data_IF_421766996458
#
_entry.id   IF_421766996458
#
_cell.length_a   1.000
_cell.length_b   1.000
_cell.length_c   1.000
_cell.angle_alpha   90.00
_cell.angle_beta   90.00
_cell.angle_gamma   90.00
#
_symmetry.space_group_name_H-M   'P 1'
#
loop_
_entity.id
_entity.type
_entity.pdbx_description
1 polymer ?
#
# COMPACT_ATOMS: atom_id res chain seq x y z
N UNK A 1 -19.49 9.03 21.18
CA UNK A 1 -18.57 10.20 20.28
C UNK A 1 -18.45 9.31 19.56
N UNK A 2 -18.86 9.21 17.99
CA UNK A 2 -18.21 8.18 16.82
C UNK A 2 -17.11 9.14 16.07
N UNK A 3 -15.70 9.08 16.43
CA UNK A 3 -14.42 9.24 16.32
C UNK A 3 -14.20 9.22 14.77
N UNK A 4 -13.88 10.07 13.70
CA UNK A 4 -13.71 10.07 12.56
C UNK A 4 -12.40 9.06 12.51
N UNK A 5 -12.52 8.08 11.71
CA UNK A 5 -11.34 6.95 11.89
C UNK A 5 -10.10 7.45 10.93
N UNK A 6 -8.97 7.59 11.16
CA UNK A 6 -8.21 8.12 10.46
C UNK A 6 -6.57 7.33 10.03
N UNK A 7 -6.72 7.25 8.73
CA UNK A 7 -5.88 6.24 7.79
C UNK A 7 -4.97 6.87 7.34
N UNK A 8 -3.79 6.25 6.99
CA UNK A 8 -2.71 6.93 6.22
C UNK A 8 -2.59 5.64 5.20
N UNK A 9 -2.30 5.57 3.90
CA UNK A 9 -1.67 5.05 2.56
C UNK A 9 -0.57 5.36 2.03
N UNK A 10 0.31 3.88 2.16
CA UNK A 10 1.21 4.47 1.20
C UNK A 10 1.49 3.41 0.24
N UNK A 11 1.42 3.80 -1.12
CA UNK A 11 1.87 2.64 -2.11
C UNK A 11 2.30 3.59 -3.22
N UNK A 12 3.07 2.74 -4.33
CA UNK A 12 3.29 3.22 -5.35
C UNK A 12 4.31 3.05 -6.33
N UNK A 13 4.78 4.15 -6.82
CA UNK A 13 5.76 3.99 -7.96
C UNK A 13 5.86 3.27 -9.18
N UNK A 14 4.87 1.93 -8.92
CA UNK A 14 3.83 1.78 -10.40
C UNK A 14 2.39 1.42 -9.98
N UNK A 15 1.55 1.29 -11.37
CA UNK A 15 0.29 1.17 -11.05
C UNK A 15 -0.05 -0.31 -10.17
N UNK A 16 0.78 -1.34 -10.38
CA UNK A 16 0.72 -2.45 -9.63
C UNK A 16 0.33 -2.42 -8.01
N UNK A 17 1.02 -1.29 -7.41
CA UNK A 17 1.24 -0.78 -6.01
C UNK A 17 -0.35 0.39 -5.71
N UNK A 18 -0.27 1.28 -6.51
CA UNK A 18 -0.88 2.42 -6.42
C UNK A 18 -2.36 1.94 -6.62
N UNK A 19 -3.08 0.66 -7.86
CA UNK A 19 -4.35 0.67 -7.77
C UNK A 19 -4.93 0.16 -6.89
N UNK A 20 -4.01 -1.23 -6.21
CA UNK A 20 -4.51 -1.84 -4.84
C UNK A 20 -4.66 -0.73 -3.66
N UNK A 21 -3.58 0.03 -3.61
CA UNK A 21 -3.92 1.24 -2.40
C UNK A 21 -5.58 1.47 -2.58
N UNK A 22 -5.52 1.93 -3.50
CA UNK A 22 -7.09 2.81 -3.82
C UNK A 22 -8.09 1.86 -3.72
N UNK A 23 -8.30 0.53 -4.45
CA UNK A 23 -8.68 -0.54 -3.88
C UNK A 23 -9.26 -0.89 -2.65
N UNK A 24 -8.42 -0.78 -1.56
CA UNK A 24 -7.99 -1.48 -0.57
C UNK A 24 -9.52 0.19 0.26
N UNK A 25 -8.47 1.20 0.17
CA UNK A 25 -9.09 2.57 0.18
C UNK A 25 -10.86 2.82 0.35
N UNK A 26 -10.82 2.41 -0.96
CA UNK A 26 -12.73 2.22 -1.35
C UNK A 26 -13.36 1.53 -0.70
N UNK A 27 -12.79 0.23 -0.67
CA UNK A 27 -13.93 -0.34 0.12
C UNK A 27 -13.80 -0.19 1.60
N UNK A 28 -13.08 0.11 2.05
CA UNK A 28 -13.07 0.92 3.51
C UNK A 28 -14.37 1.69 3.68
N UNK A 29 -14.18 2.54 2.91
CA UNK A 29 -14.57 4.15 3.11
C UNK A 29 -16.54 3.55 2.43
N UNK A 30 -16.71 2.02 1.58
CA UNK A 30 -18.08 1.78 1.74
C UNK A 30 -18.38 1.07 2.71
N UNK A 31 -17.71 0.38 3.60
CA UNK A 31 -18.20 -0.11 5.44
C UNK A 31 -18.24 1.09 5.76
N UNK A 32 -17.61 2.17 5.87
CA UNK A 32 -17.17 2.96 7.05
C UNK A 32 -16.88 4.28 6.28
N UNK A 33 -17.96 5.13 6.09
CA UNK A 33 -18.53 6.40 5.75
C UNK A 33 -17.86 7.19 6.36
N UNK A 34 -17.18 7.77 7.81
CA UNK A 34 -16.30 8.13 8.76
C UNK A 34 -14.95 8.15 9.06
N UNK A 35 -14.13 8.01 7.51
CA UNK A 35 -13.25 7.58 7.06
C UNK A 35 -11.89 8.50 6.61
N UNK A 36 -10.96 9.52 7.37
CA UNK A 36 -10.36 10.42 6.63
C UNK A 36 -9.15 10.23 6.28
N UNK A 37 -8.59 9.86 5.10
CA UNK A 37 -7.52 9.25 4.13
C UNK A 37 -6.72 10.25 3.97
N UNK A 38 -5.44 9.89 3.99
CA UNK A 38 -4.15 11.09 4.02
C UNK A 38 -3.58 9.43 2.80
N UNK A 39 -3.42 10.06 1.82
CA UNK A 39 -2.10 9.58 0.78
C UNK A 39 -1.00 9.97 0.63
N UNK A 40 0.26 9.47 0.90
CA UNK A 40 1.61 9.93 1.23
C UNK A 40 2.31 9.18 0.30
N UNK A 41 2.99 9.78 -0.95
CA UNK A 41 3.77 9.28 -2.15
C UNK A 41 4.73 10.41 -2.48
N UNK A 42 5.06 9.50 -3.60
CA UNK A 42 6.19 10.45 -4.51
C UNK A 42 5.28 11.69 -5.09
N UNK A 43 5.92 12.72 -5.37
CA UNK A 43 5.79 13.87 -6.20
C UNK A 43 5.81 13.01 -7.86
N UNK A 44 4.70 14.21 -8.27
CA UNK A 44 4.67 13.70 -9.80
C UNK A 44 4.01 12.58 -10.57
N UNK A 45 3.82 11.37 -9.35
CA UNK A 45 3.47 9.99 -9.44
C UNK A 45 2.34 9.66 -10.09
N UNK A 46 2.15 8.48 -10.20
CA UNK A 46 0.44 7.56 -10.85
C UNK A 46 -0.10 7.82 -9.64
N UNK A 47 0.35 7.75 -8.17
CA UNK A 47 -0.11 7.43 -7.12
C UNK A 47 -0.68 9.25 -6.63
N UNK A 48 0.35 9.72 -6.92
CA UNK A 48 -0.24 11.38 -6.85
C UNK A 48 -1.42 11.54 -7.65
N UNK A 49 -1.59 11.19 -8.70
CA UNK A 49 -2.64 11.27 -10.02
C UNK A 49 -3.71 10.89 -9.95
N UNK A 50 -3.32 9.62 -9.83
CA UNK A 50 -4.75 8.30 -9.09
C UNK A 50 -6.09 8.95 -7.76
N UNK A 51 -4.71 9.48 -6.70
CA UNK A 51 -5.10 10.03 -5.25
C UNK A 51 -6.20 10.90 -5.51
N UNK A 52 -6.09 11.77 -6.37
CA UNK A 52 -6.09 13.46 -6.75
C UNK A 52 -7.77 13.24 -7.21
N UNK A 53 -7.05 11.97 -8.31
CA UNK A 53 -8.71 11.48 -9.31
C UNK A 53 -9.48 11.00 -8.21
N UNK A 54 -9.69 10.58 -7.06
CA UNK A 54 -10.26 10.08 -5.82
C UNK A 54 -10.67 10.48 -5.24
N UNK A 55 -10.43 12.03 -5.27
CA UNK A 55 -10.29 13.12 -4.29
C UNK A 55 -9.90 12.47 -2.57
N UNK A 56 -8.82 11.79 -3.00
CA UNK A 56 -7.75 12.02 -1.60
C UNK A 56 -7.15 12.99 -1.01
N UNK A 57 -6.77 13.66 0.33
CA UNK A 57 -5.62 13.52 0.06
C UNK A 57 -4.46 13.55 0.06
N UNK A 58 -3.40 13.87 -0.64
CA UNK A 58 -2.30 13.82 -1.83
C UNK A 58 -1.16 14.33 -0.60
N UNK A 59 -0.47 14.00 -0.19
CA UNK A 59 0.62 14.47 0.27
C UNK A 59 2.51 13.85 0.17
N UNK A 60 3.10 14.66 -0.75
CA UNK A 60 4.30 14.03 -1.65
C UNK A 60 5.24 14.31 -0.47
N UNK A 61 5.63 13.09 -0.60
CA UNK A 61 7.26 13.07 0.25
C UNK A 61 8.62 12.80 -0.79
N UNK A 62 10.04 13.27 -0.62
CA UNK A 62 11.26 13.08 -1.63
C UNK A 62 11.20 11.85 -1.72
N UNK A 63 10.82 11.10 -1.65
CA UNK A 63 11.13 9.52 -1.77
C UNK A 63 11.58 9.17 -3.20
N UNK A 64 12.53 8.49 -3.96
CA UNK A 64 12.91 7.99 -5.38
C UNK A 64 13.36 6.77 -5.18
N UNK A 65 12.83 5.44 -5.78
CA UNK A 65 13.16 4.36 -6.46
C UNK A 65 14.67 4.64 -6.31
N UNK A 66 15.36 3.38 -5.60
CA UNK A 66 16.84 3.08 -5.54
C UNK A 66 16.72 2.34 -7.35
N UNK A 67 18.14 3.34 -8.48
CA UNK A 67 18.35 2.89 -9.54
C UNK A 67 18.97 1.53 -9.29
N UNK A 68 18.95 0.99 -10.62
CA UNK A 68 19.97 -0.58 -10.72
C UNK A 68 21.04 -0.22 -10.99
N UNK A 69 21.00 0.98 -11.54
CA UNK A 69 22.63 1.08 -11.72
C UNK A 69 22.95 1.73 -10.93
N UNK A 70 24.43 1.47 -10.92
CA UNK A 70 24.88 2.77 -9.55
C UNK A 70 25.52 3.74 -10.01
N UNK A 71 24.76 4.75 -10.20
CA UNK A 71 24.77 6.67 -10.36
C UNK A 71 24.71 7.08 -9.24
N UNK A 72 25.92 8.65 -9.38
CA UNK A 72 25.85 9.38 -8.25
C UNK A 72 24.61 9.83 -7.85
N UNK A 73 23.18 9.37 -8.15
CA UNK A 73 22.16 10.05 -7.69
C UNK A 73 21.89 8.52 -6.57
N UNK A 74 22.26 8.05 -6.57
CA UNK A 74 22.07 6.64 -5.48
C UNK A 74 22.98 7.14 -4.14
N UNK A 75 23.74 8.39 -3.90
CA UNK A 75 24.86 8.64 -3.00
C UNK A 75 23.43 9.75 -2.12
N UNK A 76 22.46 9.88 -2.61
CA UNK A 76 21.33 11.04 -2.11
C UNK A 76 20.38 10.33 -1.96
N UNK A 77 19.80 8.82 -2.06
CA UNK A 77 18.75 7.84 -1.67
C UNK A 77 18.85 7.91 -0.02
N UNK A 78 19.95 7.79 0.92
CA UNK A 78 20.01 8.05 2.77
C UNK A 78 19.53 9.22 2.83
N UNK A 79 19.91 10.20 2.35
CA UNK A 79 19.55 11.74 2.59
C UNK A 79 17.88 12.11 2.36
N UNK A 80 17.40 11.45 1.29
CA UNK A 80 16.01 11.87 1.00
C UNK A 80 15.17 10.71 1.46
N UNK A 81 15.58 9.49 2.00
CA UNK A 81 14.84 8.50 2.79
C UNK A 81 14.68 9.00 3.88
N UNK A 82 16.37 10.08 4.41
CA UNK A 82 15.89 10.52 5.99
C UNK A 82 14.98 12.41 5.75
N UNK A 83 14.91 12.46 4.73
CA UNK A 83 13.66 13.84 4.30
C UNK A 83 12.50 13.18 4.36
N UNK A 84 12.21 12.49 3.49
CA UNK A 84 11.31 11.14 3.36
C UNK A 84 10.68 10.92 4.78
N UNK A 85 11.00 10.04 5.79
CA UNK A 85 10.39 9.63 6.72
C UNK A 85 10.60 10.90 8.25
N UNK A 86 11.01 12.07 8.21
CA UNK A 86 10.73 13.07 8.96
C UNK A 86 9.62 13.74 8.44
N UNK A 87 9.00 13.92 7.31
CA UNK A 87 8.06 14.41 6.46
C UNK A 87 6.83 13.58 7.01
N UNK A 88 6.98 12.33 6.47
CA UNK A 88 6.23 11.32 7.01
C UNK A 88 5.42 11.62 8.12
N UNK A 89 6.58 11.54 9.49
CA UNK A 89 6.13 11.25 10.92
C UNK A 89 5.79 12.65 11.46
N UNK A 90 5.96 13.41 10.97
CA UNK A 90 5.17 15.37 10.67
C UNK A 90 3.74 14.89 10.61
N UNK A 91 3.41 14.57 9.17
CA UNK A 91 2.15 13.93 8.65
C UNK A 91 1.09 13.15 9.18
N UNK A 92 1.75 11.98 9.78
CA UNK A 92 1.46 10.92 10.35
C UNK A 92 1.10 11.66 11.96
N UNK A 93 1.80 12.49 12.44
CA UNK A 93 1.15 13.01 13.62
C UNK A 93 0.35 14.21 13.63
N UNK A 94 0.42 15.19 12.63
CA UNK A 94 -0.90 16.33 12.56
C UNK A 94 -1.89 15.41 11.58
N UNK A 95 -2.15 14.55 11.34
CA UNK A 95 -3.18 13.76 10.67
C UNK A 95 -3.62 12.95 12.23
N UNK A 96 -3.23 12.73 12.88
CA UNK A 96 -3.40 11.85 14.13
C UNK A 96 -3.73 10.23 13.60
N UNK A 97 -2.72 9.84 12.61
CA UNK A 97 -3.20 8.54 12.11
C UNK A 97 -3.45 7.11 13.35
N UNK A 98 -4.50 6.56 12.65
CA UNK A 98 -4.15 5.63 13.50
C UNK A 98 -4.63 3.84 12.82
N UNK A 99 -4.32 3.93 11.74
CA UNK A 99 -3.61 2.73 10.82
C UNK A 99 -3.03 3.24 9.85
N UNK A 100 -2.22 2.72 9.28
CA UNK A 100 -1.05 2.78 8.35
C UNK A 100 -1.46 0.84 7.43
N UNK A 101 -1.77 2.00 6.23
CA UNK A 101 -1.62 0.64 5.06
C UNK A 101 -0.68 1.05 3.64
N UNK A 102 -0.13 -0.05 3.52
CA UNK A 102 1.13 0.03 3.03
C UNK A 102 1.06 -1.23 1.92
N UNK A 103 0.93 -0.70 0.24
CA UNK A 103 0.84 -1.70 -0.83
C UNK A 103 2.46 -2.12 -1.32
N UNK A 104 3.36 -1.44 -0.73
CA UNK A 104 4.75 -1.47 -2.09
C UNK A 104 4.87 -0.39 -2.68
N UNK A 105 6.16 -0.87 -3.45
CA UNK A 105 6.65 0.46 -3.69
C UNK A 105 7.13 1.26 -2.91
N UNK A 106 8.79 2.20 -3.46
CA UNK A 106 9.82 2.83 -2.62
C UNK A 106 8.19 3.49 -1.76
N UNK A 107 7.34 4.27 -1.97
CA UNK A 107 6.11 5.38 -2.06
C UNK A 107 5.95 4.60 -0.77
N UNK A 108 5.80 3.40 -0.39
CA UNK A 108 4.71 2.65 0.81
C UNK A 108 5.50 3.06 2.13
N UNK A 109 7.51 2.96 1.57
CA UNK A 109 8.34 3.04 3.25
C UNK A 109 8.41 4.10 4.18
N UNK A 110 8.32 5.20 3.83
CA UNK A 110 8.08 6.40 4.53
C UNK A 110 7.08 6.24 5.94
N UNK A 111 5.89 5.78 5.12
CA UNK A 111 4.66 6.39 6.21
C UNK A 111 4.51 4.85 6.65
N UNK A 112 4.99 3.72 6.03
CA UNK A 112 4.96 2.35 7.46
C UNK A 112 6.11 2.38 7.94
N UNK A 113 7.43 2.98 7.84
CA UNK A 113 8.64 2.83 8.78
C UNK A 113 8.19 4.37 9.36
N UNK A 114 7.56 5.39 9.20
CA UNK A 114 7.39 6.51 10.24
C UNK A 114 5.98 5.76 11.30
N UNK A 115 5.66 4.91 10.74
CA UNK A 115 3.82 4.50 11.86
C UNK A 115 4.93 3.39 12.60
N UNK A 116 5.80 2.74 12.48
CA UNK A 116 6.21 2.00 13.13
C UNK A 116 7.16 2.58 14.54
N UNK A 117 8.05 3.86 14.35
CA UNK A 117 8.54 4.67 14.90
C UNK A 117 7.74 5.21 16.09
N UNK A 118 6.36 5.47 15.64
CA UNK A 118 5.72 6.31 16.53
C UNK A 118 4.90 5.45 17.05
N UNK A 119 4.62 3.87 16.90
CA UNK A 119 4.29 3.20 17.50
C UNK A 119 2.86 2.75 17.14
N UNK A 120 2.25 3.85 15.92
CA UNK A 120 0.73 3.34 15.20
C UNK A 120 0.80 2.39 14.38
N UNK A 121 -0.03 1.09 14.19
CA UNK A 121 -0.25 0.62 13.95
C UNK A 121 -0.58 0.55 12.42
N UNK A 122 0.20 -0.73 11.71
CA UNK A 122 0.39 -0.40 9.83
C UNK A 122 0.07 -2.20 9.49
N UNK A 123 -0.40 -2.17 8.28
CA UNK A 123 -0.52 -3.43 7.76
C UNK A 123 -0.39 -3.78 6.51
N UNK A 124 0.33 -4.42 5.93
CA UNK A 124 1.18 -4.46 4.41
C UNK A 124 -0.13 -5.48 3.56
N UNK A 125 0.27 -5.28 2.50
CA UNK A 125 -0.56 -5.88 1.25
C UNK A 125 0.73 -6.14 0.63
N UNK A 126 0.62 -7.26 0.16
CA UNK A 126 1.83 -7.73 -1.33
C UNK A 126 0.79 -8.50 -2.23
N UNK A 127 1.24 -8.31 -3.44
CA UNK A 127 0.71 -8.20 -4.66
C UNK A 127 1.38 -9.80 -5.06
N UNK A 128 2.12 -9.68 -5.19
CA UNK A 128 3.47 -10.76 -6.13
C UNK A 128 3.82 -11.75 -5.10
N UNK A 129 3.56 -12.90 -5.88
CA UNK A 129 4.49 -14.60 -5.14
C UNK A 129 5.79 -14.14 -4.89
N UNK A 130 6.29 -12.80 -5.30
CA UNK A 130 7.67 -12.86 -4.39
C UNK A 130 7.67 -11.45 -4.01
N UNK A 131 7.65 -11.37 -2.81
CA UNK A 131 7.51 -10.02 -2.44
C UNK A 131 8.69 -8.74 -2.84
N UNK A 132 8.24 -7.27 -2.89
CA UNK A 132 9.36 -6.48 -3.14
C UNK A 132 9.73 -6.40 -1.80
N UNK A 133 11.06 -5.55 -1.82
CA UNK A 133 12.39 -5.32 -1.30
C UNK A 133 11.58 -4.18 0.24
N UNK A 134 10.47 -3.56 -0.24
CA UNK A 134 10.14 -2.65 0.59
C UNK A 134 9.16 -3.37 1.75
N UNK A 135 8.66 -4.49 1.07
CA UNK A 135 7.64 -5.45 1.92
C UNK A 135 8.42 -6.53 2.66
N UNK A 136 9.65 -6.91 2.47
CA UNK A 136 10.44 -7.80 2.80
C UNK A 136 10.92 -6.98 4.19
N UNK A 137 11.32 -5.56 4.06
CA UNK A 137 12.01 -4.98 5.06
C UNK A 137 11.08 -4.18 6.07
N UNK A 138 9.72 -4.10 5.43
CA UNK A 138 8.59 -4.05 7.31
C UNK A 138 8.12 -5.08 7.38
N UNK A 139 8.16 -5.95 6.64
CA UNK A 139 7.17 -7.41 7.37
C UNK A 139 7.12 -7.81 8.69
N UNK A 140 8.58 -7.30 9.53
CA UNK A 140 8.68 -8.34 10.73
C UNK A 140 7.65 -7.69 11.63
N UNK A 141 7.82 -6.29 11.54
CA UNK A 141 7.03 -5.17 11.97
C UNK A 141 5.59 -4.49 12.15
N UNK A 142 5.15 -5.58 10.85
CA UNK A 142 3.66 -5.26 10.43
C UNK A 142 2.56 -5.88 11.50
N UNK A 143 1.26 -5.20 12.23
CA UNK A 143 0.63 -6.02 12.53
C UNK A 143 -0.18 -7.30 11.94
N UNK A 144 -0.08 -6.96 10.43
CA UNK A 144 -0.90 -8.11 9.45
C UNK A 144 -0.09 -7.88 8.15
N UNK A 145 -0.07 -9.28 7.43
CA UNK A 145 0.70 -9.14 5.89
C UNK A 145 -0.59 -9.98 5.11
N UNK A 146 -1.14 -9.21 4.29
CA UNK A 146 -2.13 -10.07 3.55
C UNK A 146 -1.87 -9.88 2.47
N UNK A 147 -1.49 -10.90 1.85
CA UNK A 147 -1.02 -11.68 0.87
C UNK A 147 -1.50 -11.61 -0.42
N UNK A 148 -1.50 -11.53 -1.45
CA UNK A 148 -2.11 -11.87 -3.32
C UNK A 148 -1.87 -13.35 -3.40
N UNK A 149 -0.68 -14.16 -3.00
CA UNK A 149 -0.26 -15.31 -3.44
C UNK A 149 0.11 -15.92 -1.99
N UNK A 150 -0.25 -17.20 -1.86
CA UNK A 150 0.31 -17.41 -0.15
C UNK A 150 1.92 -17.78 -0.25
N UNK A 151 2.47 -17.94 -1.49
CA UNK A 151 3.72 -18.58 -1.77
C UNK A 151 5.13 -17.60 -0.96
N UNK A 152 3.86 -16.21 -1.41
CA UNK A 152 4.66 -15.19 -0.70
C UNK A 152 5.18 -15.10 0.92
N UNK A 153 4.61 -15.82 1.54
CA UNK A 153 4.87 -16.19 3.13
C UNK A 153 6.26 -16.61 3.81
N UNK A 154 6.91 -17.54 2.42
CA UNK A 154 7.97 -18.24 2.71
C UNK A 154 9.29 -16.92 2.52
N UNK A 155 8.96 -16.02 1.79
CA UNK A 155 10.17 -14.78 1.60
C UNK A 155 9.95 -13.87 2.92
N UNK A 156 8.89 -13.68 3.77
CA UNK A 156 8.63 -13.08 4.75
C UNK A 156 9.26 -13.48 6.24
N UNK A 157 9.92 -12.70 7.16
CA UNK A 157 9.61 -12.77 8.43
C UNK A 157 9.27 -12.08 9.05
N UNK A 158 8.11 -12.71 9.49
CA UNK A 158 6.60 -12.35 10.06
C UNK A 158 6.72 -12.94 11.33
N UNK A 159 6.21 -13.09 12.41
CA UNK A 159 5.59 -13.52 13.13
C UNK A 159 4.89 -14.82 13.39
N UNK A 160 4.56 -15.78 13.74
CA UNK A 160 3.33 -16.64 13.31
C UNK A 160 1.47 -15.96 13.60
N UNK A 161 0.56 -16.45 12.82
CA UNK A 161 -0.06 -16.38 12.30
C UNK A 161 -0.38 -14.72 11.87
N UNK A 162 0.02 -14.06 11.85
CA UNK A 162 0.52 -12.82 10.82
C UNK A 162 -0.14 -12.47 9.61
N UNK A 163 0.21 -13.28 8.61
CA UNK A 163 0.16 -13.32 6.94
C UNK A 163 -1.26 -14.07 7.21
N UNK A 164 -1.99 -13.57 5.93
CA UNK A 164 -3.19 -13.69 5.73
C UNK A 164 -3.78 -13.89 4.05
N UNK A 165 -3.76 -14.97 3.24
CA UNK A 165 -3.78 -14.60 2.26
C UNK A 165 -5.08 -14.65 1.77
N UNK A 166 -5.27 -13.51 1.37
CA UNK A 166 -6.90 -12.35 0.55
C UNK A 166 -7.02 -12.43 -0.39
N UNK A 167 -6.03 -12.71 -1.41
CA UNK A 167 -5.95 -12.84 -3.10
C UNK A 167 -5.36 -10.57 -3.03
N UNK A 168 -4.99 -10.64 -4.46
CA UNK A 168 -5.32 -9.27 -4.79
C UNK A 168 -6.43 -8.23 -4.56
N UNK A 169 -6.10 -6.96 -4.36
CA UNK A 169 -7.55 -5.70 -3.86
C UNK A 169 -7.64 -5.85 -5.36
N UNK A 170 -8.81 -5.83 -6.06
CA UNK A 170 -9.30 -5.12 -7.54
C UNK A 170 -10.34 -3.69 -7.34
N UNK A 171 -10.04 -3.04 -8.22
CA UNK A 171 -11.78 -2.59 -8.55
C UNK A 171 -12.56 -2.58 -9.36
N UNK A 172 -12.81 -4.21 -9.83
CA UNK A 172 -13.93 -5.15 -10.42
C UNK A 172 -14.60 -5.38 -9.50
N UNK A 173 -16.06 -4.67 -9.59
CA UNK A 173 -17.14 -5.43 -8.42
C UNK A 173 -17.54 -6.48 -9.56
N UNK A 174 -17.91 -7.06 -8.36
CA UNK A 174 -18.62 -8.84 -9.22
C UNK A 174 -20.21 -8.00 -10.10
N UNK A 175 -20.83 -7.38 -9.18
CA UNK A 175 -21.78 -6.70 -9.80
C UNK A 175 -21.39 -6.15 -11.65
N UNK A 176 -20.46 -6.07 -11.89
CA UNK A 176 -19.60 -5.67 -13.16
C UNK A 176 -20.22 -6.88 -14.28
N UNK A 177 -19.92 -8.07 -14.01
CA UNK A 177 -20.05 -9.02 -14.53
C UNK A 177 -21.47 -9.77 -14.67
N UNK A 178 -22.32 -10.14 -16.05
CA UNK A 178 -23.38 -10.52 -15.84
C UNK A 178 -23.08 -12.29 -16.04
N UNK A 179 -24.25 -13.10 -15.09
CA UNK A 179 -23.90 -14.34 -15.93
C UNK A 179 -24.01 -15.24 -16.55
N UNK A 180 -23.75 -14.34 -18.23
CA UNK A 180 -22.93 -15.24 -19.27
C UNK A 180 -21.30 -14.82 -19.24
N UNK A 181 -20.99 -14.07 -18.51
CA UNK A 181 -19.51 -13.52 -18.40
C UNK A 181 -18.94 -14.83 -17.31
N UNK A 182 -19.72 -15.30 -16.16
CA UNK A 182 -19.03 -16.07 -15.40
C UNK A 182 -18.79 -17.75 -16.03
N UNK A 183 -20.33 -17.88 -17.00
CA UNK A 183 -20.00 -19.02 -17.97
C UNK A 183 -18.96 -18.61 -19.13
N UNK A 184 -18.79 -17.87 -19.32
CA UNK A 184 -17.36 -17.74 -20.27
C UNK A 184 -16.35 -17.62 -19.84
N UNK A 185 -16.44 -17.52 -18.89
CA UNK A 185 -14.77 -17.75 -17.68
C UNK A 185 -14.60 -19.03 -16.89
N UNK A 186 -15.18 -19.67 -16.74
CA UNK A 186 -15.69 -21.17 -16.40
C UNK A 186 -15.15 -22.45 -17.62
N UNK A 187 -16.17 -21.93 -19.09
CA UNK A 187 -15.80 -22.86 -19.89
C UNK A 187 -14.14 -22.54 -20.20
N UNK A 188 -13.64 -21.25 -20.36
CA UNK A 188 -11.73 -21.40 -20.74
C UNK A 188 -11.11 -22.06 -20.15
N UNK A 189 -11.63 -21.97 -18.27
CA UNK A 189 -10.73 -22.72 -17.19
C UNK A 189 -10.68 -24.38 -17.63
N UNK A 190 -11.84 -24.77 -18.23
CA UNK A 190 -11.96 -26.38 -18.42
C UNK A 190 -11.17 -26.55 -19.76
N UNK A 191 -10.89 -25.55 -20.75
CA UNK A 191 -10.62 -26.31 -21.71
C UNK A 191 -8.51 -25.74 -21.47
N UNK A 192 -7.95 -25.48 -20.51
CA UNK A 192 -6.44 -25.64 -20.18
C UNK A 192 -5.91 -26.46 -18.95
#
# INVERSE_FOLDING_TARGET
MSGRYRIAVGGGGTGGHAVPALAIVRAIQRQHSEVDVLYIGAPESIEERLAKKEGFRFEAVPIAGLQRRLTLGNLLVPVKCGVALSRALGLLRRHRTQLVIGTGGFSAWPACQAARLLGTQYVLQEQNAAPGLVTKMLAGGAGRVYLGYPEAARYLKVREGRTIHSGNPTQIDAAMFTESDYKAIASTREAL
#
